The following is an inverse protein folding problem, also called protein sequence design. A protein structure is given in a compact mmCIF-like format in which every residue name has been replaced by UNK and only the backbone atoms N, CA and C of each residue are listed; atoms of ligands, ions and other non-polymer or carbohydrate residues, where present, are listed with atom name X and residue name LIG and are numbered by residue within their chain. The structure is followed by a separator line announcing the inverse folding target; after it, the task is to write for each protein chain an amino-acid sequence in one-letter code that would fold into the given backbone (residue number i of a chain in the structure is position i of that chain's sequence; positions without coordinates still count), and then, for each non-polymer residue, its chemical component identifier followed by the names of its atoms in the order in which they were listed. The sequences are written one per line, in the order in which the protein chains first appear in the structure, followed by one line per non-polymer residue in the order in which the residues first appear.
data_IF_075537249289
#
_entry.id   IF_075537249289
#
_cell.length_a   1.000
_cell.length_b   1.000
_cell.length_c   1.000
_cell.angle_alpha   90.00
_cell.angle_beta   90.00
_cell.angle_gamma   90.00
#
_symmetry.space_group_name_H-M   'P 1'
#
loop_
_entity.id
_entity.type
_entity.pdbx_description
1 polymer ?
#
# COMPACT_ATOMS: atom_id res chain seq x y z
N UNK A 1 -15.96 9.39 20.10
CA UNK A 1 -18.08 8.96 19.61
C UNK A 1 -17.15 8.03 18.70
N UNK A 2 -17.87 7.36 18.82
CA UNK A 2 -18.29 6.27 16.94
C UNK A 2 -18.95 6.50 16.16
N UNK A 3 -18.80 6.12 14.74
CA UNK A 3 -19.42 6.21 13.42
C UNK A 3 -20.74 5.63 13.49
N UNK A 4 -21.46 6.04 13.00
CA UNK A 4 -23.19 5.44 12.99
C UNK A 4 -23.34 5.17 11.39
N UNK A 5 -22.88 4.12 10.50
CA UNK A 5 -23.34 3.62 9.25
C UNK A 5 -24.53 3.19 8.73
N UNK A 6 -25.23 4.51 8.09
CA UNK A 6 -26.67 3.57 7.35
C UNK A 6 -26.36 3.26 5.52
N UNK A 7 -27.37 2.35 5.40
CA UNK A 7 -27.67 2.37 3.76
C UNK A 7 -28.31 3.28 3.32
N UNK A 8 -28.28 3.89 1.82
CA UNK A 8 -29.11 4.77 1.60
C UNK A 8 -30.26 4.60 1.71
N UNK A 9 -31.26 3.52 1.93
CA UNK A 9 -32.14 3.63 2.84
C UNK A 9 -32.56 3.92 4.44
N UNK A 10 -31.50 4.40 4.61
CA UNK A 10 -31.26 5.17 6.14
C UNK A 10 -31.12 3.71 7.03
N UNK A 11 -31.13 2.56 7.02
CA UNK A 11 -30.90 1.43 7.65
C UNK A 11 -29.51 1.67 8.34
N UNK A 12 -29.48 1.61 9.62
CA UNK A 12 -28.29 1.42 10.36
C UNK A 12 -27.72 -0.20 10.17
N UNK A 13 -26.44 0.10 9.80
CA UNK A 13 -25.83 -1.15 9.74
C UNK A 13 -24.05 -1.33 9.82
N UNK A 14 -23.33 -2.16 10.21
CA UNK A 14 -22.36 -2.72 9.70
C UNK A 14 -21.36 -1.65 8.90
N UNK A 15 -20.32 -1.27 9.18
CA UNK A 15 -19.60 -0.39 7.59
C UNK A 15 -19.31 -1.36 6.55
N UNK A 16 -18.90 -2.37 7.02
CA UNK A 16 -18.30 -3.81 5.82
C UNK A 16 -19.31 -4.07 5.29
N UNK A 17 -20.13 -4.46 5.90
CA UNK A 17 -21.91 -5.29 5.34
C UNK A 17 -22.41 -4.06 4.17
N UNK A 18 -22.36 -3.18 4.77
CA UNK A 18 -22.89 -1.68 3.87
C UNK A 18 -22.36 -2.12 2.64
N UNK A 19 -21.19 -1.71 2.77
CA UNK A 19 -19.84 -1.94 1.46
C UNK A 19 -20.29 -2.91 0.93
N UNK A 20 -20.44 -3.98 1.34
CA UNK A 20 -20.19 -5.41 0.62
C UNK A 20 -21.31 -5.30 0.03
N UNK A 21 -22.95 -5.32 0.61
CA UNK A 21 -23.82 -4.77 -0.09
C UNK A 21 -23.94 -3.76 -1.36
N UNK A 22 -23.85 -3.04 -1.19
CA UNK A 22 -23.11 -1.82 -2.41
C UNK A 22 -21.98 -2.01 -3.40
N UNK A 23 -21.50 -3.29 -3.77
CA UNK A 23 -20.20 -4.52 -4.21
C UNK A 23 -19.38 -4.01 -4.22
N UNK A 24 -18.52 -3.92 -3.15
CA UNK A 24 -17.33 -3.71 -2.44
C UNK A 24 -16.85 -5.30 -2.52
N UNK A 25 -15.45 -5.86 -3.15
CA UNK A 25 -15.33 -7.15 -3.09
C UNK A 25 -13.55 -7.40 -2.45
N UNK A 26 -13.16 -5.98 -2.45
CA UNK A 26 -12.12 -6.02 -1.75
C UNK A 26 -12.11 -4.90 -0.32
N UNK A 27 -10.81 -4.86 0.23
CA UNK A 27 -10.63 -3.84 1.74
C UNK A 27 -9.11 -4.23 1.63
N UNK A 28 -8.21 -2.56 1.56
CA UNK A 28 -7.08 -1.74 1.66
C UNK A 28 -6.81 -1.89 2.88
N UNK A 29 -6.25 -2.49 3.87
CA UNK A 29 -5.53 -2.22 5.57
C UNK A 29 -4.33 -1.62 5.16
N UNK A 30 -3.97 -0.33 5.62
CA UNK A 30 -2.56 -0.05 6.40
C UNK A 30 -1.85 -0.59 6.81
N UNK A 31 -0.50 -1.08 7.22
CA UNK A 31 -0.17 -1.24 8.38
C UNK A 31 1.18 -0.44 8.56
N UNK A 32 1.29 -0.03 9.97
CA UNK A 32 2.60 0.76 10.42
C UNK A 32 3.04 0.02 11.49
N UNK A 33 4.59 -0.08 11.91
CA UNK A 33 5.20 -1.14 12.93
C UNK A 33 5.07 -1.00 14.15
N UNK A 34 5.17 0.63 14.85
CA UNK A 34 5.52 0.93 15.90
C UNK A 34 4.46 2.17 16.02
N UNK A 35 3.12 2.54 15.57
CA UNK A 35 2.27 4.06 15.83
C UNK A 35 2.20 3.97 17.25
N UNK A 36 2.35 5.30 17.73
CA UNK A 36 2.20 5.83 18.59
C UNK A 36 0.71 5.48 19.63
N UNK A 37 -0.17 5.92 18.48
CA UNK A 37 -1.41 5.92 19.06
C UNK A 37 -2.56 4.49 18.94
N UNK A 38 -1.33 3.82 18.56
CA UNK A 38 -1.99 2.26 18.68
C UNK A 38 -2.70 2.07 17.18
N UNK A 39 -2.92 3.16 16.38
CA UNK A 39 -3.91 2.85 14.89
C UNK A 39 -2.93 2.19 13.87
N UNK A 40 -3.27 1.47 13.45
CA UNK A 40 -2.48 0.61 12.01
C UNK A 40 -1.61 -0.32 12.42
N UNK A 41 -1.43 -0.84 13.59
CA UNK A 41 -0.47 -1.79 14.30
C UNK A 41 -1.11 -3.23 13.96
N UNK A 42 -0.27 -3.57 13.82
CA UNK A 42 -0.47 -5.72 13.66
C UNK A 42 -2.15 -5.92 14.23
N UNK A 43 -2.11 -5.71 15.50
CA UNK A 43 -3.21 -6.10 16.23
C UNK A 43 -4.84 -5.26 15.51
N UNK A 44 -4.69 -4.40 15.39
CA UNK A 44 -5.80 -3.51 14.86
C UNK A 44 -6.17 -3.78 13.20
N UNK A 45 -5.31 -3.89 12.44
CA UNK A 45 -4.95 -5.14 11.39
C UNK A 45 -5.59 -6.60 11.23
N UNK A 46 -5.24 -7.21 12.02
CA UNK A 46 -6.03 -8.87 12.10
C UNK A 46 -7.20 -8.75 12.75
N UNK A 47 -8.10 -7.91 13.78
CA UNK A 47 -8.93 -7.63 13.90
C UNK A 47 -10.12 -7.13 12.80
N UNK A 48 -9.65 -6.19 11.83
CA UNK A 48 -10.06 -5.94 10.81
C UNK A 48 -9.97 -6.89 9.23
N UNK A 49 -9.27 -7.40 9.23
CA UNK A 49 -8.81 -8.86 8.21
C UNK A 49 -9.80 -9.87 8.35
N UNK A 50 -10.33 -10.15 10.13
CA UNK A 50 -11.55 -11.04 10.70
C UNK A 50 -12.91 -10.86 10.24
N UNK A 51 -13.24 -9.45 10.51
CA UNK A 51 -14.24 -8.36 9.57
C UNK A 51 -14.56 -8.83 8.56
N UNK A 52 -13.29 -8.27 7.33
CA UNK A 52 -13.15 -8.21 6.01
C UNK A 52 -13.71 -9.66 5.43
N UNK A 53 -12.78 -10.98 6.12
CA UNK A 53 -13.30 -11.79 5.58
C UNK A 53 -14.42 -12.67 5.54
N UNK A 54 -14.91 -12.49 6.96
CA UNK A 54 -16.11 -12.74 7.29
C UNK A 54 -17.12 -12.37 6.65
N UNK A 55 -17.19 -11.19 6.01
CA UNK A 55 -18.02 -10.90 4.81
C UNK A 55 -17.78 -11.21 3.42
N UNK A 56 -16.58 -12.31 3.44
CA UNK A 56 -16.66 -12.96 2.05
C UNK A 56 -15.74 -11.56 1.05
N UNK A 57 -14.69 -10.67 1.80
CA UNK A 57 -13.79 -9.67 0.63
C UNK A 57 -12.73 -10.40 0.76
N UNK A 58 -11.97 -9.53 -0.55
CA UNK A 58 -10.64 -10.16 -0.28
C UNK A 58 -9.82 -9.01 0.53
N UNK A 59 -8.61 -9.25 1.04
CA UNK A 59 -7.62 -8.51 1.47
C UNK A 59 -6.53 -7.90 0.88
N UNK A 60 -6.19 -6.48 0.51
CA UNK A 60 -5.12 -5.80 0.68
C UNK A 60 -4.20 -5.25 1.52
N UNK A 61 -3.29 -5.89 2.24
CA UNK A 61 -2.30 -5.34 3.52
C UNK A 61 -1.46 -4.38 2.96
N UNK A 62 -1.26 -3.31 2.95
CA UNK A 62 -0.48 -2.37 2.54
C UNK A 62 0.51 -1.71 3.32
N UNK A 63 1.84 -2.25 3.38
CA UNK A 63 3.30 -2.17 4.27
C UNK A 63 3.54 -0.02 4.35
N UNK A 64 3.30 0.19 5.10
CA UNK A 64 4.15 1.90 5.24
C UNK A 64 5.45 1.70 5.47
N UNK A 65 5.94 0.74 6.17
CA UNK A 65 7.27 0.55 6.70
C UNK A 65 7.53 1.60 7.60
N UNK A 66 6.47 2.54 8.10
CA UNK A 66 6.88 3.45 8.97
C UNK A 66 6.00 3.33 10.49
N UNK A 67 6.27 4.54 11.33
CA UNK A 67 5.37 4.59 12.56
C UNK A 67 4.21 5.32 12.57
N UNK A 68 4.22 5.80 11.15
CA UNK A 68 3.36 6.62 10.29
C UNK A 68 3.00 7.04 9.25
N UNK A 69 2.32 7.87 8.56
CA UNK A 69 2.17 7.66 7.31
C UNK A 69 3.48 7.72 6.60
N UNK A 70 3.42 7.32 5.40
CA UNK A 70 4.37 6.90 4.28
C UNK A 70 3.74 7.36 2.81
N UNK A 71 4.38 8.39 2.30
CA UNK A 71 4.04 9.15 0.90
C UNK A 71 5.09 9.61 0.18
N UNK A 72 5.48 10.18 -0.94
CA UNK A 72 6.06 10.56 -1.91
C UNK A 72 7.31 11.86 -0.77
N UNK A 73 6.54 12.47 0.45
CA UNK A 73 7.22 13.64 0.97
C UNK A 73 7.97 13.13 1.72
N UNK A 74 7.34 11.67 2.53
CA UNK A 74 7.73 11.39 3.83
C UNK A 74 7.95 9.33 3.87
N UNK A 75 9.31 8.91 3.80
CA UNK A 75 9.26 7.71 3.98
C UNK A 75 10.33 7.74 5.53
N UNK A 76 10.12 8.02 6.77
CA UNK A 76 11.00 8.21 7.79
C UNK A 76 11.09 6.57 7.97
N UNK A 77 12.04 6.33 8.21
CA UNK A 77 12.70 4.67 9.19
C UNK A 77 11.19 4.88 10.72
N UNK A 78 10.98 3.50 10.89
CA UNK A 78 10.77 3.29 12.16
C UNK A 78 11.64 3.53 13.39
N UNK A 79 11.30 4.08 14.21
CA UNK A 79 11.82 4.67 15.85
C UNK A 79 13.21 3.33 16.21
N UNK A 80 12.26 1.96 15.90
CA UNK A 80 13.02 1.03 16.41
C UNK A 80 14.10 0.19 15.56
N UNK A 81 14.15 0.80 14.20
CA UNK A 81 14.85 0.70 12.97
C UNK A 81 16.40 2.03 12.79
N UNK A 82 16.27 3.24 13.32
CA UNK A 82 17.31 4.18 13.31
C UNK A 82 18.42 3.17 13.41
N UNK A 83 19.20 3.43 13.16
CA UNK A 83 20.86 3.30 13.57
C UNK A 83 21.29 1.96 13.18
N UNK A 84 19.68 1.10 12.53
CA UNK A 84 20.28 -0.34 11.87
C UNK A 84 20.88 -0.26 10.54
N UNK A 85 22.19 -1.22 10.52
CA UNK A 85 22.60 -1.05 8.79
C UNK A 85 21.65 -1.38 8.00
N UNK A 86 22.37 -1.02 7.24
CA UNK A 86 21.46 -2.21 5.85
C UNK A 86 20.87 -2.81 5.39
N UNK A 87 22.42 -3.69 6.18
CA UNK A 87 21.77 -5.44 6.52
C UNK A 87 20.65 -5.70 7.05
N UNK A 88 20.67 -5.06 8.70
CA UNK A 88 19.70 -5.12 9.76
C UNK A 88 18.36 -4.30 8.56
N UNK A 89 18.53 -3.54 8.31
CA UNK A 89 17.30 -3.13 7.73
C UNK A 89 16.37 -3.68 7.26
N UNK A 90 17.25 -5.12 5.85
CA UNK A 90 16.41 -6.22 5.00
C UNK A 90 16.10 -6.90 5.87
N UNK A 91 16.69 -7.23 6.97
CA UNK A 91 15.95 -8.13 8.00
C UNK A 91 14.89 -7.55 8.55
N UNK A 92 14.69 -6.40 9.15
CA UNK A 92 13.55 -5.73 9.64
C UNK A 92 12.50 -5.82 8.75
N UNK A 93 12.47 -5.78 7.54
CA UNK A 93 11.41 -5.18 6.31
C UNK A 93 10.75 -6.76 6.10
N UNK A 94 11.74 -7.75 6.00
CA UNK A 94 11.40 -9.07 5.81
C UNK A 94 10.78 -9.70 7.25
N UNK A 95 11.03 -9.41 8.55
CA UNK A 95 10.46 -9.99 9.36
C UNK A 95 9.09 -9.19 10.09
N UNK A 96 9.31 -7.99 9.97
CA UNK A 96 7.57 -7.32 10.00
C UNK A 96 6.87 -7.64 9.07
N UNK A 97 7.19 -8.13 7.31
CA UNK A 97 6.03 -8.53 6.70
C UNK A 97 5.82 -9.85 7.25
N UNK A 98 6.93 -11.01 7.16
CA UNK A 98 6.35 -12.33 7.74
C UNK A 98 5.38 -12.47 9.05
N UNK A 99 6.19 -11.45 9.80
CA UNK A 99 5.23 -11.56 11.08
C UNK A 99 3.67 -10.81 11.40
N UNK A 100 3.75 -10.03 10.55
CA UNK A 100 2.33 -9.25 10.11
C UNK A 100 1.28 -10.77 9.17
N UNK A 101 1.54 -10.68 8.45
CA UNK A 101 1.23 -11.45 6.98
C UNK A 101 1.07 -13.44 7.84
N UNK A 102 2.10 -14.26 8.32
CA UNK A 102 2.06 -14.84 9.13
C UNK A 102 0.93 -15.68 10.35
N UNK A 103 0.85 -14.28 11.17
CA UNK A 103 -0.56 -13.75 12.09
C UNK A 103 -1.66 -14.05 11.11
N UNK A 104 -2.14 -13.09 9.97
CA UNK A 104 -2.87 -13.41 9.10
C UNK A 104 -3.59 -14.63 8.39
N UNK A 105 -2.39 -15.33 7.99
CA UNK A 105 -2.66 -16.72 7.43
C UNK A 105 -3.01 -17.72 8.96
N UNK A 106 -2.87 -17.54 9.87
CA UNK A 106 -2.82 -18.79 11.17
C UNK A 106 -4.18 -18.15 12.11
N UNK A 107 -4.22 -17.13 11.42
CA UNK A 107 -6.23 -16.78 11.79
C UNK A 107 -7.27 -17.11 10.81
N UNK A 108 -6.37 -17.79 9.71
CA UNK A 108 -7.59 -17.91 8.67
C UNK A 108 -7.70 -16.65 7.83
N UNK A 109 -7.20 -15.73 7.99
CA UNK A 109 -7.17 -14.46 6.93
C UNK A 109 -6.15 -14.02 5.88
N UNK A 110 -5.41 -14.94 5.51
CA UNK A 110 -4.45 -14.90 4.47
C UNK A 110 -5.10 -13.81 3.67
N UNK A 111 -4.13 -12.83 3.26
CA UNK A 111 -4.09 -11.48 2.26
C UNK A 111 -3.87 -12.05 0.77
N UNK A 112 -4.80 -11.81 0.51
CA UNK A 112 -5.08 -11.75 -0.63
C UNK A 112 -4.09 -10.91 -2.04
N UNK A 113 -3.56 -9.75 -1.55
CA UNK A 113 -2.24 -9.00 -1.89
C UNK A 113 -1.76 -8.47 -0.79
N UNK A 114 -0.27 -7.97 -1.34
CA UNK A 114 0.59 -7.04 -0.48
C UNK A 114 1.35 -5.87 -1.21
N UNK A 115 1.19 -5.15 -0.12
CA UNK A 115 1.99 -3.49 -0.80
C UNK A 115 2.90 -3.71 -0.39
N UNK A 116 4.43 -3.52 -1.07
CA UNK A 116 5.83 -3.95 -0.27
C UNK A 116 6.17 -1.83 -0.45
N UNK A 117 5.37 -1.12 0.86
CA UNK A 117 5.76 0.47 0.47
C UNK A 117 4.53 0.77 0.09
N UNK A 118 4.24 1.87 0.78
CA UNK A 118 3.33 3.02 0.51
C UNK A 118 3.73 4.09 -0.91
N UNK A 119 3.63 4.75 -1.72
CA UNK A 119 3.76 5.89 -2.18
C UNK A 119 5.28 5.58 -2.79
N UNK A 120 5.58 4.98 -3.05
CA UNK A 120 7.45 4.89 -2.97
C UNK A 120 7.95 5.20 -3.78
N UNK A 121 8.02 6.83 -4.33
CA UNK A 121 8.19 7.17 -5.87
C UNK A 121 9.70 7.97 -5.71
N UNK A 122 10.21 8.02 -3.90
CA UNK A 122 11.30 8.64 -3.83
C UNK A 122 11.80 7.31 -3.05
N UNK A 123 11.52 5.84 -2.86
CA UNK A 123 11.99 4.81 -2.06
C UNK A 123 11.13 4.86 -1.24
N UNK A 124 11.79 4.04 -0.12
CA UNK A 124 11.11 3.70 1.78
C UNK A 124 12.30 3.52 2.45
N UNK A 125 11.81 3.74 3.65
CA UNK A 125 13.48 4.01 4.51
C UNK A 125 14.62 4.71 4.41
N UNK A 126 14.44 5.95 4.33
CA UNK A 126 15.60 7.04 4.44
C UNK A 126 16.30 7.20 5.35
N UNK A 127 17.58 7.37 4.39
CA UNK A 127 18.28 7.55 3.03
C UNK A 127 18.64 5.98 2.86
N UNK A 128 18.23 4.72 3.53
CA UNK A 128 19.20 3.49 2.41
C UNK A 128 18.78 2.87 1.41
N UNK A 129 17.14 3.35 1.50
CA UNK A 129 15.99 2.87 0.42
C UNK A 129 15.84 4.07 -0.25
N UNK A 130 16.26 4.82 -0.54
CA UNK A 130 16.11 6.10 -1.49
C UNK A 130 16.33 5.71 -3.00
N UNK A 131 15.60 6.33 -3.63
CA UNK A 131 15.98 6.27 -5.52
C UNK A 131 17.12 6.87 -5.71
N UNK A 132 17.76 7.47 -4.94
CA UNK A 132 19.28 7.51 -5.20
C UNK A 132 20.37 6.15 -4.79
N UNK A 133 19.65 5.45 -4.19
CA UNK A 133 20.50 4.24 -4.06
C UNK A 133 19.52 3.05 -4.36
N UNK A 134 19.08 2.60 -5.47
CA UNK A 134 18.72 1.61 -6.19
C UNK A 134 18.71 0.23 -5.60
N UNK A 135 20.35 0.28 -5.83
CA UNK A 135 20.47 -1.31 -5.41
C UNK A 135 20.13 -1.41 -3.91
N UNK A 136 20.40 -0.57 -3.17
CA UNK A 136 19.88 -0.62 -1.20
C UNK A 136 18.35 -1.09 -2.04
N UNK A 137 17.59 -0.50 -2.08
CA UNK A 137 16.04 -0.12 -2.25
C UNK A 137 15.60 -1.56 -3.21
N UNK A 138 15.90 -1.98 -3.60
CA UNK A 138 15.75 -3.38 -4.74
C UNK A 138 15.85 -4.07 -3.44
N UNK A 139 17.46 -4.68 -3.13
CA UNK A 139 17.59 -5.69 -1.82
C UNK A 139 15.99 -5.09 -0.70
N UNK A 140 15.38 -4.22 -0.66
CA UNK A 140 14.31 -3.71 0.61
C UNK A 140 13.47 -4.53 0.17
N UNK A 141 12.76 -4.04 -0.83
CA UNK A 141 11.81 -4.27 -1.91
C UNK A 141 11.83 -5.75 -1.84
N UNK A 142 12.61 -6.37 -2.21
CA UNK A 142 12.97 -7.47 -2.61
C UNK A 142 12.95 -8.62 -1.26
N UNK A 143 13.15 -8.06 0.11
CA UNK A 143 13.07 -8.85 1.36
C UNK A 143 11.97 -8.87 1.37
N UNK A 144 11.02 -7.63 1.24
CA UNK A 144 9.69 -7.87 1.51
C UNK A 144 8.83 -8.71 0.64
N UNK A 145 9.14 -8.67 -0.72
CA UNK A 145 8.66 -9.82 -1.52
C UNK A 145 8.89 -11.26 -1.26
N UNK A 146 10.04 -11.33 -0.72
CA UNK A 146 10.65 -12.90 -0.43
C UNK A 146 9.77 -13.76 1.20
N UNK A 147 9.44 -12.08 1.59
CA UNK A 147 8.55 -12.49 3.21
C UNK A 147 6.81 -13.01 3.10
N UNK A 148 6.58 -11.99 1.96
CA UNK A 148 5.25 -12.23 1.07
C UNK A 148 5.35 -13.98 0.70
N UNK A 149 6.18 -14.22 0.28
CA UNK A 149 6.07 -15.67 -0.42
C UNK A 149 6.07 -16.73 0.13
N UNK A 150 7.13 -16.51 1.38
CA UNK A 150 7.39 -17.51 2.33
C UNK A 150 5.99 -17.82 3.24
N UNK A 151 5.63 -16.94 3.14
CA UNK A 151 4.08 -16.76 3.91
C UNK A 151 2.58 -17.52 2.83
N UNK A 152 2.69 -17.09 1.91
CA UNK A 152 1.91 -17.40 0.86
C UNK A 152 2.23 -17.13 -0.68
N UNK A 153 2.56 -18.53 -1.12
CA UNK A 153 3.11 -18.07 -2.46
C UNK A 153 2.00 -17.83 -3.70
N UNK A 154 0.71 -17.88 -3.71
CA UNK A 154 -0.26 -17.48 -4.15
C UNK A 154 -0.55 -15.63 -4.12
N UNK A 155 -0.04 -15.47 -2.98
CA UNK A 155 -0.50 -13.99 -2.48
C UNK A 155 0.34 -13.11 -3.46
N UNK A 156 -0.36 -12.11 -4.26
CA UNK A 156 0.10 -10.95 -4.96
C UNK A 156 0.76 -10.06 -4.57
N UNK A 157 2.16 -9.68 -5.12
CA UNK A 157 3.09 -8.47 -4.54
C UNK A 157 2.71 -7.36 -5.36
N UNK A 158 2.42 -6.27 -4.85
CA UNK A 158 2.40 -4.79 -5.58
C UNK A 158 3.31 -3.96 -5.53
N UNK A 159 3.66 -3.30 -6.41
CA UNK A 159 4.40 -2.29 -5.84
C UNK A 159 3.49 -0.85 -5.95
N UNK A 160 3.58 0.32 -5.43
CA UNK A 160 2.73 1.75 -5.49
C UNK A 160 3.46 2.91 -5.67
N UNK A 161 2.86 3.60 -6.61
CA UNK A 161 3.40 4.84 -6.60
C UNK A 161 2.04 6.10 -6.88
N UNK A 162 2.33 6.91 -5.56
CA UNK A 162 1.85 8.20 -6.36
C UNK A 162 1.81 9.13 -7.93
N UNK A 163 1.21 9.56 -8.04
CA UNK A 163 1.02 10.81 -9.51
C UNK A 163 0.77 9.47 -10.79
N UNK A 164 0.24 9.42 -10.30
CA UNK A 164 -0.84 7.86 -11.33
C UNK A 164 -0.73 8.75 -13.00
N UNK A 165 -0.74 10.15 -12.97
CA UNK A 165 -0.82 10.59 -14.21
C UNK A 165 0.24 11.00 -15.00
N UNK A 166 1.95 10.90 -14.27
CA UNK A 166 3.11 11.08 -14.57
C UNK A 166 3.71 9.88 -15.11
N UNK A 167 3.41 9.76 -16.16
CA UNK A 167 3.93 8.67 -17.31
C UNK A 167 5.44 8.57 -16.96
N UNK A 168 6.10 9.84 -17.34
CA UNK A 168 7.44 9.73 -17.14
C UNK A 168 8.24 9.52 -15.82
N UNK A 169 7.87 9.50 -14.51
CA UNK A 169 7.97 9.23 -13.51
C UNK A 169 7.69 7.83 -13.44
N UNK A 170 6.12 6.95 -14.05
CA UNK A 170 6.23 5.78 -13.16
C UNK A 170 7.00 4.98 -14.10
N UNK A 171 7.12 5.72 -15.57
CA UNK A 171 7.86 4.53 -16.72
C UNK A 171 9.62 4.60 -15.96
N UNK A 172 10.14 6.02 -15.35
CA UNK A 172 11.81 6.05 -15.30
C UNK A 172 11.50 5.40 -13.91
N UNK A 173 10.50 5.13 -13.02
CA UNK A 173 10.74 4.03 -11.42
C UNK A 173 10.40 2.57 -11.92
N UNK A 174 10.19 2.35 -12.53
CA UNK A 174 9.40 1.00 -12.68
C UNK A 174 10.83 0.55 -13.46
N UNK A 175 11.61 0.93 -14.83
CA UNK A 175 12.18 0.30 -15.47
C UNK A 175 13.53 0.23 -14.57
N UNK A 176 14.02 1.50 -13.73
CA UNK A 176 15.23 1.71 -12.68
C UNK A 176 14.23 0.25 -11.88
N UNK A 177 13.91 -0.39 -11.57
CA UNK A 177 13.09 -1.13 -10.45
C UNK A 177 13.71 -2.60 -11.24
N UNK A 178 13.36 -2.90 -12.61
CA UNK A 178 13.13 -4.09 -12.68
C UNK A 178 14.86 -4.04 -13.67
N UNK A 179 15.45 -3.28 -13.86
CA UNK A 179 16.95 -2.97 -14.20
C UNK A 179 17.80 -3.37 -13.27
N UNK A 180 17.38 -3.49 -11.87
CA UNK A 180 17.67 -3.44 -10.58
C UNK A 180 17.02 -4.98 -10.24
N UNK A 181 16.68 -5.89 -10.82
CA UNK A 181 16.06 -6.87 -10.49
C UNK A 181 15.02 -6.85 -9.47
N UNK A 182 14.00 -6.00 -9.07
CA UNK A 182 13.15 -6.18 -8.28
C UNK A 182 11.78 -6.88 -8.60
N UNK A 183 11.57 -7.62 -7.72
CA UNK A 183 9.96 -8.83 -7.84
C UNK A 183 8.88 -8.12 -7.39
N UNK A 184 8.13 -8.24 -8.12
CA UNK A 184 6.55 -7.84 -8.07
C UNK A 184 6.07 -8.27 -9.47
N UNK A 185 4.36 -8.65 -8.73
CA UNK A 185 3.58 -9.15 -9.65
C UNK A 185 2.62 -8.04 -9.56
N UNK A 186 2.28 -7.03 -9.54
CA UNK A 186 1.19 -6.40 -9.58
C UNK A 186 1.75 -4.96 -9.59
N UNK A 187 1.51 -3.85 -10.00
CA UNK A 187 1.58 -2.36 -10.04
C UNK A 187 0.42 -1.70 -9.77
N UNK A 188 0.09 -0.58 -8.98
CA UNK A 188 -0.63 -0.07 -8.46
C UNK A 188 -0.53 1.11 -8.49
N UNK A 189 -0.98 2.40 -8.78
CA UNK A 189 -0.76 3.56 -8.74
C UNK A 189 -2.47 4.64 -7.89
N UNK A 190 -1.66 5.90 -7.49
CA UNK A 190 -2.37 6.94 -7.09
C UNK A 190 -2.98 7.79 -7.64
N UNK A 191 -4.26 7.51 -8.01
CA UNK A 191 -4.60 9.09 -8.83
C UNK A 191 -6.25 10.03 -8.42
N UNK A 192 -6.02 11.25 -8.20
CA UNK A 192 -6.55 12.00 -7.36
C UNK A 192 -6.43 12.89 -8.93
N UNK A 193 -7.79 13.91 -9.01
CA UNK A 193 -8.14 14.45 -10.04
C UNK A 193 -7.73 15.97 -9.77
N UNK A 194 -7.86 16.38 -8.71
CA UNK A 194 -7.17 17.12 -8.35
C UNK A 194 -5.97 17.86 -8.16
N UNK A 195 -4.92 16.91 -8.37
CA UNK A 195 -3.16 16.76 -8.27
C UNK A 195 -2.64 16.14 -9.74
N UNK A 196 -3.11 15.41 -10.55
CA UNK A 196 -2.18 14.29 -11.06
C UNK A 196 -2.92 14.79 -12.50
N UNK A 197 -3.49 15.73 -13.00
CA UNK A 197 -3.75 15.85 -14.10
C UNK A 197 -4.90 15.38 -14.90
N UNK A 198 -5.50 15.53 -15.73
CA UNK A 198 -6.58 14.68 -16.45
C UNK A 198 -6.92 13.42 -16.33
N UNK A 199 -7.64 12.78 -16.23
CA UNK A 199 -8.09 11.13 -16.12
C UNK A 199 -7.49 10.70 -17.25
N UNK A 200 -7.30 10.69 -18.70
CA UNK A 200 -6.69 10.88 -20.08
C UNK A 200 -4.95 10.48 -19.58
N UNK A 201 -4.33 11.27 -18.47
CA UNK A 201 -3.28 10.77 -18.60
C UNK A 201 -3.04 9.53 -17.35
N UNK A 202 -3.37 9.34 -16.95
CA UNK A 202 -3.63 8.57 -15.79
C UNK A 202 -4.05 6.83 -16.74
N UNK A 203 -5.17 7.03 -17.78
CA UNK A 203 -5.52 5.87 -18.62
C UNK A 203 -3.91 5.83 -19.26
N UNK A 204 -3.53 6.76 -19.82
CA UNK A 204 -2.03 6.72 -20.70
C UNK A 204 -1.08 5.47 -20.18
N UNK A 205 -0.61 6.09 -18.79
CA UNK A 205 0.04 5.45 -17.82
C UNK A 205 -0.44 4.44 -17.41
N UNK A 206 -1.20 3.73 -16.94
CA UNK A 206 -1.96 2.31 -17.10
C UNK A 206 -1.75 1.36 -18.28
N UNK A 207 -2.00 1.73 -19.11
CA UNK A 207 -2.06 1.23 -20.53
C UNK A 207 -0.59 1.01 -21.09
N UNK A 208 0.09 2.17 -20.58
CA UNK A 208 1.89 1.53 -20.66
C UNK A 208 2.80 1.06 -19.69
N UNK A 209 2.25 1.29 -18.52
CA UNK A 209 2.62 0.19 -17.26
C UNK A 209 2.46 -0.96 -17.75
N UNK A 210 1.00 -1.60 -17.78
CA UNK A 210 0.80 -2.90 -18.08
C UNK A 210 1.35 -3.25 -19.52
N UNK A 211 1.45 -2.56 -20.44
CA UNK A 211 1.58 -3.11 -21.80
C UNK A 211 3.61 -3.16 -21.61
N UNK A 212 3.87 -2.68 -20.98
CA UNK A 212 5.68 -1.97 -20.75
C UNK A 212 6.47 -3.43 -19.98
N UNK A 213 5.46 -3.57 -18.78
CA UNK A 213 6.09 -4.78 -17.69
C UNK A 213 5.23 -5.69 -17.72
N UNK A 214 4.50 -6.16 -18.51
CA UNK A 214 3.42 -7.14 -18.91
C UNK A 214 3.37 -7.82 -17.20
N UNK A 215 2.61 -6.63 -16.51
CA UNK A 215 1.86 -6.92 -15.17
C UNK A 215 0.13 -6.12 -15.16
N UNK A 216 -0.61 -7.06 -14.19
CA UNK A 216 -1.58 -6.31 -13.78
C UNK A 216 -1.42 -5.08 -13.29
N UNK A 217 -2.10 -3.86 -13.64
CA UNK A 217 -1.94 -2.44 -13.03
C UNK A 217 -3.51 -2.38 -12.36
N UNK A 218 -3.61 -1.55 -11.19
CA UNK A 218 -4.96 -1.27 -10.95
C UNK A 218 -4.76 0.23 -10.19
N UNK A 219 -5.89 0.92 -9.69
CA UNK A 219 -6.17 2.63 -9.38
C UNK A 219 -5.91 2.47 -7.75
N UNK A 220 -5.01 2.11 -6.68
CA UNK A 220 -5.05 1.64 -5.58
C UNK A 220 -5.59 2.97 -4.64
N UNK A 221 -5.31 4.18 -4.38
CA UNK A 221 -5.61 5.16 -3.93
C UNK A 221 -6.54 6.36 -4.74
N UNK A 222 -7.55 7.00 -4.41
CA UNK A 222 -8.22 7.89 -5.26
C UNK A 222 -9.67 8.49 -4.69
N UNK A 223 -9.38 9.42 -4.59
CA UNK A 223 -10.99 10.47 -4.02
C UNK A 223 -11.70 11.44 -5.10
N UNK A 224 -12.82 11.35 -4.91
CA UNK A 224 -13.73 12.83 -5.66
C UNK A 224 -14.74 13.45 -4.23
N UNK A 225 -14.45 15.15 -4.53
CA UNK A 225 -14.74 15.87 -3.33
C UNK A 225 -16.43 15.25 -3.39
N UNK A 226 -17.36 15.20 -2.77
CA UNK A 226 -18.41 15.56 -2.69
C UNK A 226 -19.17 16.62 -3.15
N UNK A 227 -18.38 17.94 -2.29
CA UNK A 227 -18.72 19.51 -2.46
C UNK A 227 -17.16 20.11 -2.93
N UNK A 228 -17.30 21.53 -3.72
CA UNK A 228 -15.78 21.70 -4.23
C UNK A 228 -15.31 23.22 -2.72
N UNK A 229 -15.96 23.23 -2.10
CA UNK A 229 -15.68 24.14 -1.34
C UNK A 229 -14.83 23.25 0.02
N UNK A 230 -13.55 24.09 0.74
CA UNK A 230 -13.04 23.59 1.00
C UNK A 230 -12.91 24.04 2.62
N UNK A 231 -12.79 22.93 3.45
CA UNK A 231 -13.05 23.18 5.17
C UNK A 231 -12.42 22.88 5.95
N UNK A 232 -11.09 22.51 5.47
CA UNK A 232 -9.81 22.26 6.13
C UNK A 232 -8.60 22.75 5.56
N UNK A 233 -7.25 23.16 5.96
CA UNK A 233 -6.35 23.22 5.45
C UNK A 233 -5.36 22.31 5.35
N UNK A 234 -5.81 20.74 5.12
CA UNK A 234 -4.71 19.57 4.96
C UNK A 234 -4.34 19.47 3.81
N UNK A 235 -3.52 19.39 3.28
CA UNK A 235 -2.87 19.16 1.47
C UNK A 235 -2.29 17.82 1.78
N UNK A 236 -3.17 16.80 0.53
CA UNK A 236 -2.36 15.90 0.49
C UNK A 236 -1.13 16.09 -0.55
N UNK A 237 -0.32 15.24 -0.14
CA UNK A 237 0.80 15.48 -0.26
C UNK A 237 1.14 14.77 -1.37
#
# INVERSE_FOLDING_TARGET
LGGVYKTSSGTTGDALAILKSAGMNYARLKVWVNPADGYNNKARVLAMAKRIKAQGMKLLVDFHYSDTWADPGAQTKPAAWVGHSYSQLKTDVYNHTYDVLNALKAQGTTADMVQVGNEINGGMLWSEGSTDNWSQLAGLLNSGYDAVKAVSSSTTVALHLAKGGDLSGTRWWFDNAVSNGVKFDAIGLSYYGYWHGPLSDFQTTLDDAAARYGKPVFLAETAYPFRLDSDDSLVNQ
#
